data_IF_590739357004
#
_entry.id   IF_590739357004
#
_cell.length_a   1.000
_cell.length_b   1.000
_cell.length_c   1.000
_cell.angle_alpha   90.00
_cell.angle_beta   90.00
_cell.angle_gamma   90.00
#
_symmetry.space_group_name_H-M   'P 1'
#
loop_
_entity.id
_entity.type
_entity.pdbx_description
1 polymer ?
#
# COMPACT_ATOMS: atom_id res chain seq x y z
N UNK A 1 19.62 -32.25 -26.24
CA UNK A 1 19.62 -33.16 -24.97
C UNK A 1 19.35 -32.53 -23.85
N UNK A 2 19.65 -31.37 -23.59
CA UNK A 2 20.01 -30.86 -22.14
C UNK A 2 18.35 -30.74 -21.74
N UNK A 3 17.68 -29.72 -22.77
CA UNK A 3 15.74 -29.18 -22.20
C UNK A 3 15.05 -30.73 -22.10
N UNK A 4 15.27 -32.06 -22.18
CA UNK A 4 14.47 -33.14 -22.16
C UNK A 4 14.64 -33.09 -20.13
N UNK A 5 15.55 -33.14 -19.94
CA UNK A 5 15.99 -33.17 -18.42
C UNK A 5 15.57 -32.14 -17.81
N UNK A 6 15.19 -30.92 -18.05
CA UNK A 6 14.92 -29.77 -17.40
C UNK A 6 13.32 -30.14 -16.99
N UNK A 7 12.52 -30.02 -17.65
CA UNK A 7 11.67 -31.10 -17.61
C UNK A 7 10.87 -32.23 -16.75
N UNK A 8 11.58 -33.25 -16.69
CA UNK A 8 11.51 -34.36 -15.72
C UNK A 8 11.81 -33.58 -14.47
N UNK A 9 12.86 -32.92 -13.91
CA UNK A 9 13.05 -32.37 -12.69
C UNK A 9 11.88 -31.20 -12.35
N UNK A 10 11.20 -30.22 -12.85
CA UNK A 10 10.17 -29.68 -13.00
C UNK A 10 8.94 -30.89 -12.73
N UNK A 11 8.79 -31.57 -13.30
CA UNK A 11 7.33 -32.54 -12.57
C UNK A 11 7.77 -33.44 -10.99
N UNK A 12 8.46 -33.55 -10.73
CA UNK A 12 9.21 -34.15 -9.43
C UNK A 12 8.89 -33.34 -8.31
N UNK A 13 8.79 -31.63 -8.11
CA UNK A 13 9.19 -30.99 -6.72
C UNK A 13 7.28 -30.38 -6.91
N UNK A 14 7.14 -29.77 -8.18
CA UNK A 14 5.30 -29.84 -8.21
C UNK A 14 4.47 -31.05 -7.39
N UNK A 15 5.17 -32.51 -7.76
CA UNK A 15 4.35 -33.40 -7.02
C UNK A 15 4.64 -33.71 -5.84
N UNK A 16 5.68 -33.29 -5.01
CA UNK A 16 6.51 -33.32 -4.12
C UNK A 16 5.56 -32.55 -3.16
N UNK A 17 5.01 -31.15 -3.72
CA UNK A 17 3.99 -30.16 -3.11
C UNK A 17 3.19 -30.06 -2.90
N UNK A 18 2.42 -30.87 -3.76
CA UNK A 18 1.21 -31.88 -4.33
C UNK A 18 0.54 -32.76 -3.01
N UNK A 19 1.70 -33.98 -3.22
CA UNK A 19 1.33 -34.87 -2.22
C UNK A 19 1.53 -34.05 -0.48
N UNK A 20 2.19 -32.96 -0.34
CA UNK A 20 2.29 -32.89 0.82
C UNK A 20 0.51 -32.16 1.20
N UNK A 21 0.09 -31.41 0.44
CA UNK A 21 -0.90 -30.57 0.94
C UNK A 21 -2.19 -31.47 0.75
N UNK A 22 -2.10 -32.75 -0.16
CA UNK A 22 -3.16 -33.64 -0.15
C UNK A 22 -3.21 -34.76 0.91
N UNK A 23 -2.04 -34.64 1.56
CA UNK A 23 -2.02 -35.45 2.84
C UNK A 23 -2.57 -34.35 4.01
N UNK A 24 -2.17 -32.90 3.85
CA UNK A 24 -2.92 -32.77 4.98
C UNK A 24 -4.66 -32.38 5.21
N UNK A 25 -4.98 -32.11 3.01
CA UNK A 25 -5.92 -32.64 3.31
C UNK A 25 -6.94 -33.63 3.68
N UNK A 26 -6.27 -34.80 3.18
CA UNK A 26 -6.85 -36.36 4.14
C UNK A 26 -7.31 -36.12 5.52
N UNK A 27 -6.55 -35.35 6.57
CA UNK A 27 -6.43 -35.39 7.62
C UNK A 27 -7.39 -34.13 8.02
N UNK A 28 -7.71 -33.26 7.34
CA UNK A 28 -8.89 -32.07 7.48
C UNK A 28 -9.85 -32.82 7.36
N UNK A 29 -10.12 -33.55 6.14
CA UNK A 29 -11.60 -34.30 5.47
C UNK A 29 -11.85 -35.87 6.94
N UNK A 30 -11.00 -36.04 7.41
CA UNK A 30 -10.96 -37.07 8.75
C UNK A 30 -11.85 -36.62 9.59
N UNK A 31 -10.93 -35.14 9.89
CA UNK A 31 -12.01 -34.58 11.32
C UNK A 31 -13.00 -34.60 10.65
N UNK A 32 -13.43 -33.62 9.31
CA UNK A 32 -14.68 -33.07 9.38
C UNK A 32 -15.52 -34.15 8.95
N UNK A 33 -15.40 -35.62 8.70
CA UNK A 33 -16.24 -36.60 9.15
C UNK A 33 -16.31 -36.92 10.42
N UNK A 34 -15.30 -37.45 11.36
CA UNK A 34 -15.37 -37.63 12.68
C UNK A 34 -16.45 -36.18 13.65
N UNK A 35 -16.61 -34.99 12.88
CA UNK A 35 -17.08 -34.09 13.49
C UNK A 35 -18.92 -34.56 13.18
N UNK A 36 -19.03 -34.57 11.65
CA UNK A 36 -20.27 -34.49 11.08
C UNK A 36 -20.94 -36.46 11.69
N UNK A 37 -20.58 -37.11 11.78
CA UNK A 37 -20.88 -38.51 12.54
C UNK A 37 -21.06 -38.21 13.88
N UNK A 38 -20.28 -37.45 14.56
CA UNK A 38 -20.35 -36.56 15.95
C UNK A 38 -21.92 -35.89 16.51
N UNK A 39 -21.85 -35.14 15.51
CA UNK A 39 -23.49 -34.17 14.62
C UNK A 39 -24.55 -34.99 15.17
N UNK A 40 -24.42 -36.04 14.06
CA UNK A 40 -25.51 -37.27 14.00
C UNK A 40 -26.25 -38.26 14.72
N UNK A 41 -24.89 -38.48 15.75
CA UNK A 41 -24.87 -39.20 16.97
C UNK A 41 -25.57 -38.78 18.46
N UNK A 42 -24.90 -37.55 18.55
CA UNK A 42 -25.42 -36.50 20.11
C UNK A 42 -26.85 -36.14 19.62
N UNK A 43 -27.49 -36.19 18.06
CA UNK A 43 -28.76 -35.20 18.08
C UNK A 43 -29.94 -36.38 18.40
N UNK A 44 -30.93 -35.99 19.03
CA UNK A 44 -32.04 -37.23 19.44
C UNK A 44 -32.68 -37.33 17.87
N UNK A 45 -33.61 -38.67 17.99
CA UNK A 45 -33.92 -38.66 16.43
C UNK A 45 -34.57 -37.56 15.53
N UNK A 46 -33.53 -36.84 14.50
CA UNK A 46 -34.46 -36.05 14.17
C UNK A 46 -35.20 -35.87 12.63
N UNK A 47 -36.11 -35.21 12.88
CA UNK A 47 -36.93 -35.05 11.56
C UNK A 47 -35.68 -35.35 10.11
N UNK A 48 -36.81 -36.10 9.06
CA UNK A 48 -35.77 -36.38 7.81
C UNK A 48 -35.20 -35.47 7.18
N UNK A 49 -35.92 -34.00 7.49
CA UNK A 49 -35.27 -32.72 6.78
C UNK A 49 -33.85 -32.22 7.48
N UNK A 50 -34.22 -32.15 8.67
CA UNK A 50 -33.16 -31.76 9.05
C UNK A 50 -31.74 -32.45 9.02
N UNK A 51 -31.60 -33.94 9.03
CA UNK A 51 -30.78 -35.08 7.98
C UNK A 51 -30.41 -34.71 6.82
N UNK A 52 -31.17 -33.92 6.01
CA UNK A 52 -31.09 -33.75 4.77
C UNK A 52 -30.18 -32.25 4.62
N UNK A 53 -30.45 -31.28 5.50
CA UNK A 53 -29.89 -29.57 5.72
C UNK A 53 -28.08 -30.36 6.00
N UNK A 54 -28.07 -31.51 7.48
CA UNK A 54 -26.98 -31.29 7.16
C UNK A 54 -25.88 -32.37 6.39
N UNK A 55 -26.47 -33.22 5.97
CA UNK A 55 -25.57 -33.55 4.71
C UNK A 55 -25.21 -32.58 3.68
N UNK A 56 -26.45 -31.65 3.20
CA UNK A 56 -25.92 -30.46 2.67
C UNK A 56 -24.88 -29.77 2.59
N UNK A 57 -25.01 -29.30 4.02
CA UNK A 57 -23.79 -28.88 4.45
C UNK A 57 -22.33 -29.23 4.68
N UNK A 58 -22.35 -31.01 5.12
CA UNK A 58 -21.34 -31.36 5.36
C UNK A 58 -20.78 -31.32 3.74
N UNK A 59 -21.10 -31.98 2.76
CA UNK A 59 -21.15 -32.05 0.98
C UNK A 59 -20.13 -30.46 0.85
N UNK A 60 -21.01 -29.79 1.34
CA UNK A 60 -20.66 -27.99 0.80
C UNK A 60 -19.22 -27.49 1.80
N UNK A 61 -19.06 -28.20 3.37
CA UNK A 61 -17.99 -28.30 3.88
C UNK A 61 -16.80 -29.07 3.32
N UNK A 62 -16.88 -29.97 2.55
CA UNK A 62 -15.93 -30.90 1.62
C UNK A 62 -15.17 -30.23 0.68
N UNK A 63 -16.40 -30.00 -0.21
CA UNK A 63 -15.92 -29.07 -1.34
C UNK A 63 -15.14 -27.87 -0.82
N UNK A 64 -15.46 -26.57 0.07
CA UNK A 64 -15.04 -26.09 0.45
C UNK A 64 -13.23 -26.19 0.39
N UNK A 65 -13.20 -27.63 1.38
CA UNK A 65 -11.95 -27.84 1.55
C UNK A 65 -10.73 -28.64 0.67
N UNK A 66 -11.40 -29.06 -0.47
CA UNK A 66 -10.67 -29.31 -1.58
C UNK A 66 -10.55 -27.96 -2.42
N UNK A 67 -11.39 -27.36 -2.75
CA UNK A 67 -11.30 -26.05 -3.23
C UNK A 67 -9.88 -25.21 -2.45
N UNK A 68 -9.71 -25.39 -1.51
CA UNK A 68 -8.95 -24.61 -0.77
C UNK A 68 -7.43 -25.13 -0.48
N UNK A 69 -7.35 -26.33 -0.57
CA UNK A 69 -6.02 -27.10 -0.87
C UNK A 69 -5.62 -27.35 -2.55
N UNK A 70 -6.75 -26.95 -3.57
CA UNK A 70 -6.31 -26.53 -4.96
C UNK A 70 -5.58 -25.32 -5.42
N UNK A 71 -5.86 -24.25 -4.40
CA UNK A 71 -5.32 -23.05 -4.47
C UNK A 71 -4.33 -23.04 -3.57
N UNK A 72 -4.07 -23.82 -2.47
CA UNK A 72 -2.88 -23.79 -1.69
C UNK A 72 -1.74 -24.61 -2.63
N UNK A 73 -2.15 -25.27 -3.51
CA UNK A 73 -1.37 -26.64 -4.00
C UNK A 73 -0.73 -24.99 -5.22
N UNK A 74 -1.57 -24.40 -5.92
CA UNK A 74 -1.45 -23.74 -7.31
C UNK A 74 -0.27 -22.28 -6.42
N UNK A 75 -0.87 -21.73 -5.17
CA UNK A 75 0.09 -20.67 -4.98
C UNK A 75 1.42 -21.01 -4.26
N UNK A 76 1.16 -22.13 -4.10
CA UNK A 76 2.92 -22.87 -3.51
C UNK A 76 3.88 -22.98 -5.16
N UNK A 77 2.88 -23.72 -5.84
CA UNK A 77 3.60 -24.13 -7.23
C UNK A 77 4.66 -22.38 -7.62
N UNK A 78 3.50 -21.27 -7.85
CA UNK A 78 3.78 -20.50 -7.99
C UNK A 78 4.97 -19.30 -7.18
N UNK A 79 4.73 -19.67 -6.24
CA UNK A 79 5.76 -18.87 -5.01
C UNK A 79 6.89 -19.62 -5.24
N UNK A 80 7.22 -21.35 -5.46
CA UNK A 80 8.95 -21.82 -6.26
C UNK A 80 9.24 -21.62 -7.42
N UNK A 81 7.89 -21.40 -8.09
CA UNK A 81 8.39 -21.06 -9.65
C UNK A 81 9.03 -19.79 -9.38
N UNK A 82 8.21 -18.71 -8.73
CA UNK A 82 9.11 -17.09 -8.78
C UNK A 82 10.68 -17.31 -8.20
N UNK A 83 10.72 -17.83 -7.07
CA UNK A 83 11.73 -18.04 -6.34
C UNK A 83 12.56 -18.77 -7.34
N UNK A 84 12.45 -19.88 -8.16
CA UNK A 84 13.41 -20.41 -9.35
C UNK A 84 13.99 -19.26 -10.12
N UNK A 85 12.92 -19.01 -10.64
CA UNK A 85 12.79 -17.64 -11.68
C UNK A 85 13.95 -16.47 -11.34
N UNK A 86 13.69 -15.92 -10.15
CA UNK A 86 14.81 -15.10 -9.18
C UNK A 86 16.04 -15.70 -9.44
N UNK A 87 16.24 -17.14 -8.66
CA UNK A 87 17.70 -17.42 -8.47
C UNK A 87 17.86 -17.64 -10.45
N UNK A 88 17.39 -18.34 -11.06
CA UNK A 88 18.08 -17.95 -12.78
C UNK A 88 18.51 -16.59 -13.10
N UNK A 89 17.70 -15.88 -12.68
CA UNK A 89 17.54 -14.54 -13.42
C UNK A 89 19.24 -13.88 -12.44
N UNK A 90 19.30 -14.25 -11.37
CA UNK A 90 20.18 -13.24 -10.27
C UNK A 90 21.66 -14.65 -10.91
N UNK A 91 21.71 -15.51 -10.77
CA UNK A 91 22.60 -16.51 -11.77
C UNK A 91 23.01 -16.00 -12.73
N UNK A 92 22.11 -15.60 -13.88
CA UNK A 92 22.53 -14.90 -15.23
C UNK A 92 23.14 -13.61 -15.55
N UNK A 93 22.43 -12.78 -13.74
CA UNK A 93 23.26 -11.67 -13.63
C UNK A 93 24.49 -11.96 -12.96
N UNK A 94 24.66 -12.97 -12.54
CA UNK A 94 26.48 -13.25 -11.81
C UNK A 94 27.22 -14.21 -12.86
N UNK A 95 26.69 -14.77 -14.21
CA UNK A 95 27.21 -14.88 -14.72
C UNK A 95 27.28 -14.14 -16.23
N UNK A 96 27.08 -12.79 -16.07
CA UNK A 96 27.31 -11.35 -17.17
C UNK A 96 28.91 -11.30 -16.68
N UNK A 97 30.21 -11.84 -16.57
CA UNK A 97 31.16 -12.06 -16.83
C UNK A 97 31.99 -10.84 -16.17
N UNK A 98 31.92 -10.58 -14.43
CA UNK A 98 32.91 -9.65 -14.16
C UNK A 98 32.82 -8.55 -14.28
N UNK A 99 32.14 -7.66 -15.53
CA UNK A 99 32.84 -6.50 -15.99
C UNK A 99 30.82 -5.93 -15.73
N UNK A 100 30.77 -5.62 -14.12
CA UNK A 100 30.38 -4.19 -13.97
C UNK A 100 30.10 -3.86 -14.72
N UNK A 101 28.27 -3.21 -15.77
CA UNK A 101 28.77 -2.30 -16.71
C UNK A 101 29.50 -1.31 -16.34
N UNK A 102 30.58 -0.94 -17.34
CA UNK A 102 31.53 0.34 -17.38
C UNK A 102 30.40 1.89 -16.89
N UNK A 103 28.89 1.65 -17.42
CA UNK A 103 28.36 2.72 -17.46
C UNK A 103 27.59 3.12 -15.74
N UNK A 104 27.79 1.25 -14.85
CA UNK A 104 27.61 1.46 -13.25
C UNK A 104 28.93 1.83 -12.66
N UNK A 105 30.36 1.33 -13.52
CA UNK A 105 31.82 2.46 -12.51
C UNK A 105 31.46 3.38 -12.85
N UNK A 106 30.75 4.08 -13.98
CA UNK A 106 31.03 5.81 -14.17
C UNK A 106 30.41 6.55 -13.62
N UNK A 107 28.87 6.17 -13.40
CA UNK A 107 28.36 6.35 -11.96
C UNK A 107 28.38 6.50 -11.46
N UNK A 108 28.74 5.29 -10.60
CA UNK A 108 29.58 5.29 -9.05
C UNK A 108 30.81 6.30 -8.83
N UNK A 109 31.11 6.32 -9.90
CA UNK A 109 32.74 7.56 -10.03
C UNK A 109 32.03 8.96 -10.17
N UNK A 110 31.07 9.32 -10.67
CA UNK A 110 30.05 10.37 -10.98
C UNK A 110 29.93 10.95 -9.71
N UNK A 111 29.46 10.03 -8.91
CA UNK A 111 28.26 10.50 -7.55
C UNK A 111 29.80 10.53 -6.44
N UNK A 112 30.89 10.52 -6.48
CA UNK A 112 31.91 10.15 -5.30
C UNK A 112 32.99 11.10 -5.94
N UNK A 113 32.82 11.67 -7.43
CA UNK A 113 33.28 13.08 -7.59
C UNK A 113 32.22 14.37 -7.01
N UNK A 114 30.47 14.04 -7.10
CA UNK A 114 30.00 15.10 -6.81
C UNK A 114 30.25 15.22 -5.31
N UNK A 115 29.76 14.06 -4.27
CA UNK A 115 29.94 14.07 -3.07
C UNK A 115 31.61 15.11 -2.69
N UNK A 116 32.69 14.61 -3.37
CA UNK A 116 34.19 15.40 -3.38
C UNK A 116 33.97 17.00 -3.59
N UNK A 117 32.93 17.02 -4.56
CA UNK A 117 32.93 18.82 -4.87
C UNK A 117 32.46 19.25 -3.63
N UNK A 118 30.95 18.59 -3.95
CA UNK A 118 30.40 19.54 -2.14
C UNK A 118 31.06 19.60 -1.09
N UNK A 119 32.08 18.47 -0.56
CA UNK A 119 32.82 18.46 0.18
C UNK A 119 33.72 20.10 0.84
N UNK A 120 34.17 20.21 -0.71
CA UNK A 120 35.19 21.46 -0.70
C UNK A 120 34.90 22.74 -0.90
N UNK A 121 33.53 23.05 -1.73
CA UNK A 121 32.68 24.18 -1.31
C UNK A 121 32.50 24.67 -0.21
N UNK A 122 31.84 23.62 1.08
CA UNK A 122 31.60 23.62 2.60
C UNK A 122 32.76 24.22 3.54
N UNK A 123 34.20 24.04 2.69
CA UNK A 123 35.57 23.96 3.51
C UNK A 123 35.99 25.24 3.33
N UNK A 124 35.82 26.17 2.28
CA UNK A 124 35.72 27.29 1.58
C UNK A 124 34.57 28.09 2.41
N UNK A 125 34.06 27.78 2.43
CA UNK A 125 32.68 28.60 2.86
C UNK A 125 32.42 29.19 4.59
N UNK A 126 32.78 28.33 5.40
CA UNK A 126 33.45 28.49 6.54
C UNK A 126 33.83 28.98 7.35
N UNK A 127 35.18 29.72 6.43
CA UNK A 127 35.97 30.64 7.44
C UNK A 127 36.26 32.28 7.10
N UNK A 128 35.10 32.85 6.46
CA UNK A 128 35.32 34.16 6.14
C UNK A 128 33.56 34.79 6.02
N UNK A 129 33.42 34.60 7.55
CA UNK A 129 32.18 35.87 7.49
C UNK A 129 32.78 35.91 9.08
N UNK A 130 33.35 37.05 9.69
CA UNK A 130 33.41 37.90 10.54
C UNK A 130 33.61 38.99 9.90
N UNK A 131 33.09 39.77 9.97
CA UNK A 131 32.96 41.71 9.59
C UNK A 131 32.95 41.98 8.73
N UNK A 132 31.86 42.55 7.94
CA UNK A 132 31.84 44.28 7.96
C UNK A 132 30.29 44.41 7.69
N UNK A 133 29.71 45.40 8.69
CA UNK A 133 28.79 46.30 8.32
C UNK A 133 29.03 47.07 6.78
N UNK A 134 28.10 47.00 5.64
CA UNK A 134 27.64 48.18 5.42
C UNK A 134 26.68 47.99 4.24
N UNK A 135 25.46 48.69 4.37
CA UNK A 135 24.79 48.73 3.47
C UNK A 135 25.03 49.55 2.12
N UNK A 136 24.58 48.95 0.69
CA UNK A 136 23.87 50.26 -0.35
C UNK A 136 22.98 49.76 -0.61
N UNK A 137 22.10 50.84 -0.79
CA UNK A 137 20.75 51.54 -1.90
C UNK A 137 21.60 50.77 -3.65
N UNK A 138 20.94 50.17 -4.22
CA UNK A 138 20.06 50.66 -5.53
C UNK A 138 19.93 49.68 -6.34
N UNK A 139 18.62 50.54 -6.94
CA UNK A 139 17.24 50.24 -8.00
C UNK A 139 17.30 49.18 -9.09
N UNK A 140 16.01 48.86 -9.32
CA UNK A 140 16.05 47.28 -10.16
C UNK A 140 16.01 47.53 -11.50
N UNK A 141 16.92 46.36 -12.66
CA UNK A 141 16.70 46.60 -13.77
C UNK A 141 15.64 45.00 -14.26
N UNK A 142 15.12 45.48 -14.40
CA UNK A 142 14.26 44.56 -15.86
C UNK A 142 15.16 44.38 -17.08
N UNK A 143 15.35 43.24 -17.27
CA UNK A 143 16.05 42.75 -18.13
C UNK A 143 14.78 42.14 -19.78
N UNK A 144 14.97 42.83 -20.36
CA UNK A 144 13.55 43.38 -21.90
C UNK A 144 13.93 42.03 -22.53
N UNK A 145 12.67 41.50 -23.00
CA UNK A 145 12.04 40.46 -24.38
C UNK A 145 12.86 40.98 -25.45
N UNK A 146 13.13 40.24 -26.20
CA UNK A 146 13.93 40.23 -27.70
C UNK A 146 12.20 39.64 -28.52
N UNK A 147 11.98 40.81 -28.67
CA UNK A 147 11.33 40.67 -30.20
C UNK A 147 12.26 40.57 -31.39
N UNK A 148 11.62 39.38 -32.48
CA UNK A 148 11.33 39.27 -33.27
C UNK A 148 10.39 38.79 -34.65
N UNK A 149 10.06 40.08 -35.11
CA UNK A 149 8.75 39.65 -36.51
C UNK A 149 10.05 39.92 -37.83
N UNK A 150 10.16 38.87 -38.70
CA UNK A 150 10.12 39.34 -39.86
C UNK A 150 9.80 38.36 -40.66
N UNK A 151 8.28 38.79 -41.23
CA UNK A 151 8.02 37.92 -42.97
C UNK A 151 8.75 37.63 -44.17
N UNK A 152 8.88 36.82 -44.69
CA UNK A 152 8.46 36.70 -45.89
C UNK A 152 8.24 35.98 -47.06
N UNK A 153 6.73 36.11 -47.78
CA UNK A 153 6.76 35.72 -49.00
C UNK A 153 7.89 35.32 -49.77
N UNK A 154 7.85 34.21 -50.55
CA UNK A 154 9.06 33.98 -51.94
C UNK A 154 7.87 33.20 -52.64
N UNK A 155 7.19 33.41 -53.73
CA UNK A 155 7.30 32.42 -54.76
C UNK A 155 7.87 31.33 -55.31
N UNK A 156 8.02 30.17 -56.10
CA UNK A 156 8.60 30.37 -57.45
C UNK A 156 9.77 29.23 -57.07
N UNK A 157 9.35 27.82 -58.09
CA UNK A 157 9.70 26.90 -59.00
C UNK A 157 10.47 26.12 -58.35
N UNK A 158 10.04 25.11 -59.28
CA UNK A 158 10.54 23.69 -59.08
C UNK A 158 12.04 23.46 -58.73
N UNK A 159 12.26 22.94 -58.00
CA UNK A 159 13.73 22.07 -57.66
C UNK A 159 13.40 21.23 -57.15
N UNK A 160 14.48 20.04 -57.92
CA UNK A 160 14.10 18.66 -57.89
C UNK A 160 14.24 18.51 -56.39
N UNK A 161 13.45 17.18 -55.76
CA UNK A 161 13.24 16.81 -54.62
C UNK A 161 14.70 16.47 -54.59
N UNK A 162 15.71 16.53 -53.37
CA UNK A 162 17.17 15.71 -53.11
C UNK A 162 16.41 14.12 -52.51
N UNK A 163 17.10 13.24 -53.31
CA UNK A 163 16.62 11.94 -52.71
C UNK A 163 17.29 12.15 -51.37
N UNK A 164 16.44 11.67 -50.20
CA UNK A 164 16.22 12.37 -49.10
C UNK A 164 17.47 10.51 -48.65
N UNK A 165 18.87 10.83 -48.23
CA UNK A 165 19.84 9.77 -48.32
C UNK A 165 18.81 9.46 -46.55
N UNK A 166 18.29 7.73 -46.43
CA UNK A 166 18.19 7.01 -45.82
C UNK A 166 19.31 7.17 -44.52
N UNK A 167 18.57 7.90 -43.71
CA UNK A 167 19.50 8.25 -42.44
C UNK A 167 19.19 7.10 -41.37
N UNK A 168 20.36 6.08 -41.85
CA UNK A 168 20.67 5.21 -40.67
C UNK A 168 20.25 5.65 -39.31
N UNK A 169 19.51 5.15 -38.41
CA UNK A 169 19.55 5.58 -37.10
C UNK A 169 20.94 5.37 -36.15
N UNK A 170 21.10 6.39 -35.33
CA UNK A 170 22.45 6.08 -34.76
C UNK A 170 22.46 5.42 -33.90
N UNK A 171 22.98 4.45 -33.46
CA UNK A 171 23.62 3.66 -32.46
C UNK A 171 22.88 4.47 -31.15
N UNK A 172 23.32 5.36 -30.49
CA UNK A 172 22.33 6.27 -29.60
C UNK A 172 20.75 6.53 -29.98
N UNK A 173 20.37 6.49 -30.87
CA UNK A 173 18.76 6.45 -31.21
C UNK A 173 18.34 4.62 -30.67
N UNK A 174 19.26 3.98 -31.35
CA UNK A 174 18.59 2.59 -31.29
C UNK A 174 18.55 2.61 -29.19
N UNK A 175 19.70 2.58 -28.56
CA UNK A 175 20.23 2.21 -27.58
C UNK A 175 18.54 3.10 -26.27
N UNK A 176 18.13 4.49 -26.78
CA UNK A 176 17.25 5.09 -26.54
C UNK A 176 16.09 4.78 -26.48
N UNK A 177 15.80 3.71 -28.08
CA UNK A 177 14.47 3.26 -27.93
C UNK A 177 14.00 1.75 -27.10
N UNK A 178 15.61 1.19 -26.79
CA UNK A 178 15.67 -0.08 -25.72
C UNK A 178 15.50 0.45 -24.36
N UNK A 179 15.82 1.40 -24.20
CA UNK A 179 15.46 2.39 -22.75
C UNK A 179 14.18 2.85 -22.82
N UNK A 180 13.35 3.24 -23.65
CA UNK A 180 12.23 3.76 -23.72
C UNK A 180 11.16 2.43 -23.77
N UNK A 181 11.36 1.55 -24.38
CA UNK A 181 10.75 0.22 -24.44
C UNK A 181 10.68 -0.55 -23.00
N UNK A 182 11.84 -0.71 -22.74
CA UNK A 182 12.05 -1.46 -21.02
C UNK A 182 10.84 -0.80 -20.19
N UNK A 183 11.55 0.65 -20.19
CA UNK A 183 10.02 1.39 -19.21
C UNK A 183 9.06 0.89 -19.61
N UNK A 184 8.28 0.92 -21.06
CA UNK A 184 7.00 0.97 -21.61
C UNK A 184 6.82 -0.90 -20.45
N UNK A 185 7.70 -1.81 -20.71
CA UNK A 185 6.72 -2.82 -20.10
C UNK A 185 6.66 -2.62 -18.35
N UNK A 186 7.89 -2.18 -17.52
CA UNK A 186 7.93 -2.09 -16.72
C UNK A 186 6.19 -1.39 -16.12
N UNK A 187 6.14 -0.41 -16.70
CA UNK A 187 4.50 0.22 -16.62
C UNK A 187 3.50 -1.00 -16.93
N UNK A 188 3.70 -1.13 -17.93
CA UNK A 188 2.62 -2.11 -18.20
C UNK A 188 2.41 -3.06 -17.12
N UNK A 189 3.32 -3.87 -17.05
CA UNK A 189 3.81 -4.61 -15.48
C UNK A 189 2.93 -4.58 -14.29
N UNK A 190 2.83 -3.33 -13.81
CA UNK A 190 2.41 -2.36 -13.29
C UNK A 190 1.18 -2.08 -13.44
N UNK A 191 0.75 -1.74 -14.49
CA UNK A 191 -0.47 -1.69 -14.72
C UNK A 191 -1.31 -3.34 -14.92
N UNK A 192 -0.49 -4.21 -15.04
CA UNK A 192 -1.24 -5.61 -14.93
C UNK A 192 -1.48 -6.18 -13.46
N UNK A 193 -0.31 -5.61 -12.69
CA UNK A 193 -0.59 -5.65 -11.18
C UNK A 193 -1.62 -5.37 -10.41
N UNK A 194 -1.92 -3.73 -10.47
CA UNK A 194 -2.75 -3.22 -10.43
C UNK A 194 -4.27 -3.85 -10.66
N UNK A 195 -4.21 -4.05 -11.66
CA UNK A 195 -5.51 -4.66 -12.43
C UNK A 195 -5.75 -5.69 -12.17
N UNK A 196 -5.21 -6.90 -11.40
CA UNK A 196 -5.15 -8.09 -10.36
C UNK A 196 -5.82 -7.75 -9.70
N UNK A 197 -4.95 -6.58 -8.87
CA UNK A 197 -5.01 -6.48 -6.91
C UNK A 197 -6.64 -6.02 -7.10
N UNK A 198 -7.33 -5.20 -8.15
CA UNK A 198 -8.43 -4.66 -8.20
C UNK A 198 -9.67 -5.69 -8.41
N UNK A 199 -9.16 -7.04 -9.13
CA UNK A 199 -9.95 -8.28 -9.61
C UNK A 199 -9.93 -8.94 -8.51
N UNK A 200 -8.84 -9.44 -7.68
CA UNK A 200 -8.96 -9.90 -6.45
C UNK A 200 -9.90 -9.02 -5.25
N UNK A 201 -9.58 -7.66 -5.22
CA UNK A 201 -10.63 -6.55 -4.23
C UNK A 201 -12.33 -6.91 -5.29
N UNK A 202 -12.64 -6.89 -6.02
CA UNK A 202 -13.86 -7.26 -6.00
C UNK A 202 -14.33 -8.61 -6.26
N UNK A 203 -13.51 -9.56 -6.21
CA UNK A 203 -14.18 -11.33 -5.78
C UNK A 203 -14.10 -10.95 -4.43
N UNK A 204 -13.29 -10.53 -3.53
CA UNK A 204 -13.46 -10.83 -2.29
C UNK A 204 -15.33 -9.72 -1.65
N UNK A 205 -15.18 -8.77 -2.38
CA UNK A 205 -16.27 -8.06 -2.05
C UNK A 205 -17.69 -8.72 -2.56
N UNK A 206 -17.80 -9.74 -3.29
CA UNK A 206 -18.24 -10.34 -4.00
C UNK A 206 -18.61 -11.92 -3.37
N UNK A 207 -17.22 -12.45 -2.42
CA UNK A 207 -18.03 -13.58 -1.58
C UNK A 207 -17.93 -12.63 -0.09
N UNK A 208 -17.66 -11.80 -0.23
CA UNK A 208 -18.08 -11.65 1.40
C UNK A 208 -19.63 -10.94 1.37
N UNK A 209 -20.24 -10.30 0.50
CA UNK A 209 -21.64 -9.78 0.44
C UNK A 209 -22.26 -10.89 0.68
N UNK A 210 -21.52 -12.40 -0.36
CA UNK A 210 -22.50 -13.82 -0.35
C UNK A 210 -22.52 -14.23 1.02
N UNK A 211 -21.83 -14.11 1.71
CA UNK A 211 -21.41 -14.59 3.20
C UNK A 211 -22.48 -13.32 4.14
N UNK A 212 -22.88 -12.63 4.05
CA UNK A 212 -23.25 -11.52 4.77
C UNK A 212 -24.89 -11.60 4.44
N UNK A 213 -25.01 -11.98 3.12
CA UNK A 213 -26.85 -12.34 2.17
C UNK A 213 -26.85 -14.17 3.34
N UNK A 214 -26.04 -14.61 3.24
CA UNK A 214 -26.32 -15.87 4.22
C UNK A 214 -27.02 -16.03 5.78
N UNK A 215 -26.08 -14.80 6.77
CA UNK A 215 -26.05 -14.74 7.63
C UNK A 215 -27.32 -13.84 7.84
N UNK A 216 -27.87 -12.87 7.05
CA UNK A 216 -28.97 -11.91 7.48
C UNK A 216 -30.27 -12.74 7.26
N UNK A 217 -30.50 -13.70 6.75
CA UNK A 217 -31.50 -14.77 6.01
C UNK A 217 -31.76 -15.63 7.13
N UNK A 218 -30.78 -16.08 7.85
CA UNK A 218 -30.47 -16.56 8.81
C UNK A 218 -31.37 -16.35 10.23
N UNK A 219 -31.02 -14.87 10.45
CA UNK A 219 -30.71 -14.06 11.42
C UNK A 219 -32.14 -13.32 11.29
N UNK A 220 -33.22 -12.92 10.38
CA UNK A 220 -34.63 -12.34 10.04
C UNK A 220 -35.84 -13.18 10.62
N UNK A 221 -35.74 -14.18 11.61
CA UNK A 221 -36.80 -15.22 11.83
C UNK A 221 -37.10 -14.69 13.01
N UNK A 222 -36.79 -14.18 14.28
CA UNK A 222 -36.94 -14.11 15.42
C UNK A 222 -36.37 -12.81 15.95
N UNK A 223 -37.81 -12.06 15.60
CA UNK A 223 -37.89 -10.84 16.90
C UNK A 223 -39.19 -10.40 16.62
N UNK A 224 -40.26 -10.68 17.05
CA UNK A 224 -41.78 -9.66 17.37
C UNK A 224 -41.78 -9.59 18.53
N UNK A 225 -41.57 -7.96 18.83
CA UNK A 225 -42.12 -7.06 19.55
C UNK A 225 -42.13 -5.37 19.60
N UNK A 226 -43.03 -5.26 19.27
CA UNK A 226 -43.04 -3.98 19.75
C UNK A 226 -43.66 -3.23 20.81
N UNK A 227 -42.38 -2.36 21.23
CA UNK A 227 -43.24 -1.21 22.78
C UNK A 227 -42.46 0.31 22.50
N UNK A 228 -43.35 0.91 22.20
CA UNK A 228 -42.97 2.13 22.52
C UNK A 228 -42.57 2.61 23.59
N UNK A 229 -41.39 3.05 23.80
CA UNK A 229 -40.67 4.06 24.95
C UNK A 229 -40.56 5.48 24.67
N UNK A 230 -40.80 6.27 25.21
CA UNK A 230 -39.90 7.64 24.67
C UNK A 230 -38.79 7.86 25.44
N UNK A 231 -37.74 8.16 24.90
CA UNK A 231 -36.60 8.33 25.59
C UNK A 231 -35.71 9.40 25.53
N UNK A 232 -35.72 10.15 26.57
CA UNK A 232 -35.22 11.54 27.01
C UNK A 232 -33.49 10.63 26.73
N UNK A 233 -32.79 11.06 25.82
CA UNK A 233 -31.05 10.72 25.64
C UNK A 233 -30.45 10.98 26.44
N UNK A 234 -30.73 10.00 27.63
CA UNK A 234 -28.85 9.77 28.49
C UNK A 234 -28.33 9.08 27.74
N UNK A 235 -27.14 9.83 27.37
CA UNK A 235 -25.93 9.48 26.49
C UNK A 235 -25.94 7.79 27.01
N UNK A 236 -26.09 6.51 26.90
CA UNK A 236 -25.34 5.15 27.19
C UNK A 236 -23.93 5.50 26.63
N UNK A 237 -22.85 5.12 27.57
CA UNK A 237 -21.49 5.05 27.25
C UNK A 237 -21.12 3.68 26.48
N UNK A 238 -21.00 4.21 25.29
CA UNK A 238 -20.64 3.11 23.86
C UNK A 238 -19.71 1.91 24.35
N UNK A 239 -19.98 0.68 23.82
CA UNK A 239 -19.53 -0.07 24.12
C UNK A 239 -18.13 0.06 23.65
N UNK A 240 -17.10 -0.63 24.90
CA UNK A 240 -15.31 -0.44 24.56
C UNK A 240 -15.43 -1.25 23.21
N UNK A 241 -14.71 -0.50 22.04
CA UNK A 241 -14.43 -1.69 21.15
C UNK A 241 -14.13 -2.63 21.06
N UNK A 242 -14.32 -3.81 20.41
CA UNK A 242 -13.17 -4.97 20.45
C UNK A 242 -11.77 -4.81 19.66
N UNK A 243 -11.00 -5.95 20.56
CA UNK A 243 -9.58 -6.06 20.07
C UNK A 243 -9.69 -5.76 18.72
N UNK A 244 -10.51 -6.89 18.07
CA UNK A 244 -10.40 -7.20 16.14
C UNK A 244 -10.77 -5.95 15.81
N UNK A 245 -11.59 -5.26 16.33
CA UNK A 245 -12.17 -3.76 15.50
C UNK A 245 -11.34 -2.87 15.62
N UNK A 246 -10.78 -2.76 16.75
CA UNK A 246 -9.12 -1.78 17.36
C UNK A 246 -8.10 -2.24 16.01
N UNK A 247 -7.94 -3.41 15.83
CA UNK A 247 -6.81 -3.63 14.58
C UNK A 247 -7.30 -3.32 13.29
N UNK A 248 -8.75 -3.40 13.26
CA UNK A 248 -9.19 -3.33 11.57
C UNK A 248 -8.81 -1.59 11.16
N UNK A 249 -9.43 -1.19 12.78
CA UNK A 249 -9.76 0.39 12.50
C UNK A 249 -8.18 1.23 11.98
N UNK A 250 -6.88 0.20 12.51
CA UNK A 250 -5.36 0.95 12.39
C UNK A 250 -4.86 0.90 10.93
N UNK A 251 -5.61 -0.48 10.85
CA UNK A 251 -5.14 -1.15 9.38
C UNK A 251 -5.91 -0.20 8.33
N UNK A 252 -7.15 0.42 9.06
CA UNK A 252 -7.98 1.20 7.99
C UNK A 252 -7.45 2.30 7.99
N UNK A 253 -7.03 3.34 8.64
CA UNK A 253 -6.29 4.35 8.76
C UNK A 253 -5.26 4.41 8.19
N UNK A 254 -4.05 3.20 8.19
CA UNK A 254 -3.00 3.07 7.49
C UNK A 254 -3.68 3.36 5.58
N UNK A 255 -4.20 2.45 5.27
CA UNK A 255 -4.87 2.32 3.79
C UNK A 255 -5.38 3.56 3.69
N UNK A 256 -5.73 4.66 3.93
CA UNK A 256 -6.62 5.42 4.37
C UNK A 256 -5.50 6.74 3.74
N UNK A 257 -4.48 6.96 4.39
CA UNK A 257 -3.36 7.77 3.56
C UNK A 257 -2.53 7.41 2.56
N UNK A 258 -2.80 6.19 1.94
CA UNK A 258 -2.56 5.39 0.62
C UNK A 258 -3.49 6.04 -0.54
N UNK A 259 -4.94 6.46 0.62
CA UNK A 259 -5.67 6.26 -0.75
C UNK A 259 -6.28 7.86 -0.82
N UNK A 260 -5.89 9.19 0.55
CA UNK A 260 -6.09 10.34 0.03
C UNK A 260 -4.69 11.13 -0.63
N UNK A 261 -3.66 10.42 -0.88
CA UNK A 261 -2.79 10.75 -1.72
C UNK A 261 -3.59 10.79 -3.80
N UNK A 262 -4.82 10.07 -4.11
CA UNK A 262 -5.06 10.23 -4.99
C UNK A 262 -6.27 11.16 -5.27
N UNK A 263 -6.66 11.56 -3.96
CA UNK A 263 -7.88 12.36 -4.22
C UNK A 263 -7.76 13.50 -4.27
N UNK A 264 -8.41 14.27 -5.62
CA UNK A 264 -7.89 15.39 -6.12
C UNK A 264 -8.52 16.87 -4.87
N UNK A 265 -9.37 16.80 -4.10
CA UNK A 265 -9.52 17.24 -2.95
C UNK A 265 -9.44 17.03 -1.81
N UNK A 266 -9.20 16.83 -0.97
CA UNK A 266 -9.39 16.45 1.27
C UNK A 266 -10.17 17.38 1.73
N UNK A 267 -11.01 16.65 2.62
CA UNK A 267 -11.53 17.18 3.73
C UNK A 267 -11.28 16.88 5.03
N UNK A 268 -12.16 17.33 6.42
CA UNK A 268 -11.24 17.10 7.24
C UNK A 268 -11.66 15.70 7.80
N UNK A 269 -12.72 14.51 7.12
CA UNK A 269 -13.14 13.47 7.18
C UNK A 269 -12.38 12.26 6.42
N UNK A 270 -11.67 13.08 5.67
CA UNK A 270 -10.59 12.31 4.89
C UNK A 270 -9.16 11.41 5.50
N UNK A 271 -9.08 12.76 6.67
CA UNK A 271 -7.87 12.24 7.28
C UNK A 271 -7.99 11.38 8.18
N UNK A 272 -7.29 10.21 8.73
CA UNK A 272 -7.28 9.23 9.76
C UNK A 272 -6.76 9.73 10.70
N UNK A 273 -7.63 10.24 11.61
CA UNK A 273 -7.25 11.01 13.12
C UNK A 273 -6.77 9.70 13.58
N UNK A 274 -5.58 10.03 14.79
CA UNK A 274 -5.40 9.08 15.45
C UNK A 274 -6.73 8.59 16.87
N UNK A 275 -7.36 8.17 16.62
CA UNK A 275 -8.33 8.37 17.43
C UNK A 275 -9.25 6.90 17.15
N UNK A 276 -9.51 6.21 18.36
CA UNK A 276 -10.56 5.28 18.64
C UNK A 276 -11.79 5.24 17.90
N UNK A 277 -11.58 5.52 16.69
CA UNK A 277 -13.47 5.93 16.27
C UNK A 277 -13.33 5.92 15.03
N UNK A 278 -14.07 4.96 13.98
CA UNK A 278 -14.10 4.74 13.02
C UNK A 278 -15.27 6.40 12.46
N UNK A 279 -15.56 7.33 13.09
CA UNK A 279 -15.93 8.79 13.19
C UNK A 279 -14.64 9.84 12.87
N UNK A 280 -14.52 10.48 11.97
CA UNK A 280 -13.96 11.64 12.56
C UNK A 280 -14.22 12.56 13.29
N UNK A 281 -13.18 13.24 14.29
CA UNK A 281 -13.67 13.65 15.48
C UNK A 281 -13.66 14.85 14.93
N UNK A 282 -15.64 15.25 15.14
CA UNK A 282 -15.77 16.34 14.86
C UNK A 282 -15.16 18.09 15.17
N UNK A 283 -14.66 18.01 16.19
CA UNK A 283 -13.39 19.28 16.55
C UNK A 283 -12.05 18.84 16.84
N UNK A 284 -11.40 19.91 16.57
CA UNK A 284 -9.87 19.71 17.43
C UNK A 284 -10.08 19.18 18.71
N UNK A 285 -11.40 19.87 19.29
CA UNK A 285 -10.80 19.82 21.11
C UNK A 285 -11.20 18.09 21.15
N UNK A 286 -11.83 17.20 20.59
CA UNK A 286 -11.86 15.52 20.19
C UNK A 286 -10.48 15.19 20.35
N UNK A 287 -9.28 15.87 19.53
CA UNK A 287 -7.99 15.19 19.61
C UNK A 287 -7.23 15.44 21.33
N UNK A 288 -7.70 14.53 22.11
CA UNK A 288 -7.17 14.85 23.49
C UNK A 288 -6.30 13.67 23.45
N UNK A 289 -5.19 13.86 24.18
CA UNK A 289 -4.15 13.13 24.11
C UNK A 289 -4.06 11.67 25.28
N UNK A 290 -5.48 11.57 25.43
CA UNK A 290 -5.46 10.27 25.98
C UNK A 290 -6.38 9.40 24.75
N UNK A 291 -6.82 10.34 23.76
CA UNK A 291 -7.47 9.44 22.59
C UNK A 291 -6.76 8.89 21.72
N UNK A 292 -5.42 10.21 21.79
CA UNK A 292 -4.12 9.62 20.79
C UNK A 292 -3.46 8.48 21.68
N UNK A 293 -3.12 8.68 22.95
CA UNK A 293 -2.14 7.33 23.44
C UNK A 293 -3.15 6.10 23.47
N UNK A 294 -4.15 6.15 23.78
CA UNK A 294 -5.37 5.17 23.51
C UNK A 294 -5.10 4.11 22.13
N UNK A 295 -4.93 5.40 20.95
CA UNK A 295 -5.16 4.65 19.78
C UNK A 295 -3.86 4.13 19.04
N UNK A 296 -2.81 4.77 20.06
CA UNK A 296 -1.42 4.25 19.30
C UNK A 296 -1.12 2.88 20.27
N UNK A 297 -1.37 2.31 21.56
CA UNK A 297 -1.48 1.60 22.29
C UNK A 297 -2.44 0.47 22.24
N UNK A 298 -3.52 0.73 21.89
CA UNK A 298 -4.46 -0.31 21.57
C UNK A 298 -4.05 -1.85 20.27
N UNK A 299 -3.21 -1.92 19.62
CA UNK A 299 -2.70 -2.85 18.58
C UNK A 299 -2.16 -3.57 19.40
N UNK A 300 -1.04 -2.58 20.59
CA UNK A 300 -0.11 -3.39 20.90
C UNK A 300 0.22 -4.26 22.30
N UNK A 301 -1.21 -4.20 22.93
CA UNK A 301 -2.04 -4.95 24.45
C UNK A 301 -1.15 -6.32 24.00
N UNK A 302 -1.48 -6.85 22.80
CA UNK A 302 -0.65 -8.50 22.73
C UNK A 302 0.43 -8.56 22.88
N UNK A 303 1.66 -7.54 22.73
CA UNK A 303 2.97 -7.45 22.99
C UNK A 303 3.70 -6.29 22.95
N UNK A 304 3.46 -6.13 23.98
CA UNK A 304 4.19 -4.80 24.82
C UNK A 304 5.80 -4.59 24.20
N UNK A 305 6.04 -4.37 23.65
CA UNK A 305 7.34 -4.77 22.31
C UNK A 305 7.43 -2.87 22.27
N UNK A 306 8.54 -2.02 23.56
CA UNK A 306 8.88 -0.94 23.20
C UNK A 306 9.61 -0.36 21.99
N UNK A 307 10.05 -1.31 21.29
CA UNK A 307 10.76 -0.88 20.00
C UNK A 307 9.23 -0.42 18.86
N UNK A 308 8.54 -1.48 18.73
CA UNK A 308 7.28 -1.14 17.85
C UNK A 308 6.65 0.02 17.78
N UNK A 309 6.31 0.04 19.19
CA UNK A 309 5.55 1.42 19.69
C UNK A 309 6.80 2.79 19.19
N UNK A 310 7.47 3.09 19.55
CA UNK A 310 8.55 3.70 19.74
C UNK A 310 8.85 4.05 17.93
N UNK A 311 8.71 3.13 17.15
CA UNK A 311 8.49 3.18 15.38
C UNK A 311 7.78 3.59 14.86
N UNK A 312 6.40 2.91 15.76
CA UNK A 312 5.21 3.79 15.02
C UNK A 312 5.08 4.82 15.34
N UNK A 313 5.43 5.50 16.56
CA UNK A 313 5.39 6.75 16.76
C UNK A 313 5.96 7.48 15.83
N UNK A 314 7.26 7.39 15.89
CA UNK A 314 8.30 7.97 14.97
C UNK A 314 7.55 7.84 13.05
N UNK A 315 7.28 6.89 13.16
CA UNK A 315 6.11 6.91 11.60
C UNK A 315 4.82 8.03 11.66
N UNK A 316 4.41 7.96 12.69
CA UNK A 316 2.98 9.00 12.74
C UNK A 316 3.46 10.43 12.84
N UNK A 317 4.61 10.99 13.92
CA UNK A 317 5.18 12.08 13.72
C UNK A 317 5.70 12.29 12.14
N UNK A 318 6.42 11.16 11.87
CA UNK A 318 6.76 12.10 10.33
C UNK A 318 5.42 12.31 9.61
N UNK A 319 4.17 11.69 9.72
CA UNK A 319 3.04 12.00 8.66
C UNK A 319 2.71 13.10 9.08
N UNK A 320 2.32 13.53 10.59
CA UNK A 320 2.12 14.58 10.88
C UNK A 320 2.73 15.99 10.90
N UNK A 321 4.05 15.43 10.42
CA UNK A 321 5.07 16.93 10.72
C UNK A 321 4.28 18.09 9.59
N UNK A 322 4.39 19.23 10.22
CA UNK A 322 3.87 20.33 10.13
C UNK A 322 4.26 20.25 8.50
N UNK A 323 5.82 20.76 8.05
CA UNK A 323 6.40 20.88 7.13
C UNK A 323 5.65 19.52 5.61
N UNK A 324 5.99 18.23 6.15
CA UNK A 324 5.13 17.73 4.71
C UNK A 324 3.86 17.40 5.03
N UNK A 325 3.03 17.66 6.23
CA UNK A 325 1.81 17.58 6.14
C UNK A 325 1.02 18.75 4.84
N UNK A 326 1.90 20.05 5.48
CA UNK A 326 1.05 21.25 4.34
C UNK A 326 1.81 21.02 3.32
N UNK A 327 2.53 20.70 2.90
CA UNK A 327 3.22 20.64 1.11
C UNK A 327 2.06 19.77 0.70
N UNK A 328 1.76 18.43 1.46
CA UNK A 328 1.60 17.25 1.03
C UNK A 328 0.01 17.20 0.83
N UNK A 329 -1.01 17.97 1.75
CA UNK A 329 -2.19 17.25 2.16
C UNK A 329 -2.84 18.58 2.31
N UNK A 330 -2.25 20.17 2.54
CA UNK A 330 -3.07 21.05 2.74
C UNK A 330 -3.55 21.94 1.71
N UNK A 331 -2.59 21.57 0.35
CA UNK A 331 -2.11 22.70 -0.66
C UNK A 331 -3.87 22.05 -1.49
N UNK A 332 -4.10 20.57 -1.08
CA UNK A 332 -5.32 19.98 -2.20
C UNK A 332 -6.70 20.27 -1.22
N UNK A 333 -6.58 21.10 0.01
CA UNK A 333 -8.25 21.42 0.59
C UNK A 333 -8.62 22.52 -0.21
N UNK A 334 -9.86 22.42 -0.66
CA UNK A 334 -10.09 23.79 -1.46
C UNK A 334 -11.05 24.86 -0.70
N UNK A 335 -11.27 24.97 0.55
CA UNK A 335 -12.09 25.92 1.50
C UNK A 335 -10.81 26.30 3.04
N UNK A 336 -10.31 27.41 2.56
CA UNK A 336 -9.51 27.67 3.90
C UNK A 336 -9.98 27.98 4.88
N UNK A 337 -11.24 27.59 5.58
CA UNK A 337 -11.49 27.63 6.53
C UNK A 337 -11.18 26.07 7.41
N UNK A 338 -11.68 25.30 6.02
CA UNK A 338 -11.40 23.81 6.91
C UNK A 338 -9.73 23.43 6.55
N UNK A 339 -9.32 24.04 5.97
CA UNK A 339 -7.79 23.85 5.73
C UNK A 339 -7.19 24.63 6.83
N UNK A 340 -7.80 25.58 7.72
CA UNK A 340 -7.05 25.87 8.53
C UNK A 340 -7.59 25.48 9.86
N UNK A 341 -8.57 24.30 10.24
CA UNK A 341 -9.46 23.74 10.85
C UNK A 341 -8.12 22.09 10.66
N UNK A 342 -7.90 21.85 9.76
CA UNK A 342 -7.07 20.89 9.17
C UNK A 342 -6.04 20.64 9.82
N UNK A 343 -5.06 22.46 9.58
CA UNK A 343 -3.60 22.77 9.89
C UNK A 343 -3.77 22.73 11.52
N UNK A 344 -4.79 23.26 12.28
CA UNK A 344 -4.85 23.03 13.91
C UNK A 344 -4.58 21.70 14.09
N UNK A 345 -5.88 21.26 14.00
CA UNK A 345 -5.63 19.62 14.43
C UNK A 345 -4.69 19.26 14.20
N UNK A 346 -3.92 19.22 12.66
CA UNK A 346 -2.42 18.54 13.10
C UNK A 346 -1.55 18.62 13.23
N UNK A 347 -1.52 20.22 13.71
CA UNK A 347 -0.11 20.62 14.82
C UNK A 347 -0.52 19.77 16.06
N UNK A 348 -1.70 20.03 16.55
CA UNK A 348 -2.71 19.91 17.94
C UNK A 348 -1.86 18.03 18.11
N UNK A 349 -2.57 16.98 17.19
CA UNK A 349 -1.49 15.99 17.24
C UNK A 349 -0.27 15.92 17.20
N UNK A 350 0.44 16.20 16.14
CA UNK A 350 1.99 16.21 16.21
C UNK A 350 2.87 16.75 17.52
N UNK A 351 2.08 18.10 18.31
CA UNK A 351 2.70 18.43 19.82
C UNK A 351 2.00 16.95 20.39
N UNK A 352 1.31 16.03 20.76
CA UNK A 352 0.82 14.73 21.30
C UNK A 352 1.54 14.03 21.26
N UNK A 353 2.08 13.83 20.14
CA UNK A 353 3.16 12.49 19.37
C UNK A 353 4.40 12.58 19.94
N UNK A 354 4.73 14.04 20.11
CA UNK A 354 5.88 14.29 20.04
C UNK A 354 6.16 14.19 21.50
N UNK A 355 5.20 14.52 22.79
CA UNK A 355 4.93 14.92 24.26
C UNK A 355 5.15 13.16 24.52
N UNK A 356 4.41 12.33 23.60
CA UNK A 356 4.09 10.84 24.18
C UNK A 356 5.98 10.08 23.54
N UNK A 357 6.41 10.79 22.28
CA UNK A 357 7.79 10.03 22.51
C UNK A 357 8.82 10.19 23.34
N UNK A 358 8.27 11.41 23.59
CA UNK A 358 9.28 12.13 24.80
C UNK A 358 9.61 11.66 26.17
N UNK A 359 7.92 11.13 26.76
CA UNK A 359 7.73 10.27 27.99
C UNK A 359 8.44 9.08 28.08
N UNK A 360 8.17 8.14 26.78
CA UNK A 360 8.63 6.62 26.53
C UNK A 360 10.30 7.35 26.08
N UNK A 361 11.13 8.13 25.59
CA UNK A 361 12.71 7.68 25.71
C UNK A 361 12.66 8.24 27.10
N UNK A 362 12.36 8.60 28.30
CA UNK A 362 12.72 8.93 29.58
C UNK A 362 12.58 7.82 30.38
N UNK A 363 11.77 6.38 30.39
CA UNK A 363 11.48 5.18 30.45
C UNK A 363 12.66 4.28 30.13
#
# INVERSE_FOLDING_TARGET
>A
MTHILEEENDTAWKTLIRDRIMKDLEVMLEHTDAAFERKNSEQPPVSADVRRRQRVEYHREIQKLQNAAEAHIKAEIEREEQERMWEANEQDAWHLDGQIPQALVDEQRAILREIQSLTLEEHDSAFFEQGSSSRPSDSPQEPASPVSSTASSTTGLYAPRPIQAIQVPSAADLEARARAEKHERQQEEFRKRAEAILKRKQHERRWNNQLDWAETRSSSSSTTSVSDQESSSKAEPNPPMSQEDVINLVIFHDQQWGWMATLPHLQWTDFPWPVLSFESPGRNDELTPEAVKEYIFAPLTIHRDSAIVKDRLKDLIRRWHPDRFEVKYLARIADLHEREKIRQGAGVVARILNDLLGTWNDT
#
